data_IF_514060140990
#
_entry.id   IF_514060140990
#
_cell.length_a   1.000
_cell.length_b   1.000
_cell.length_c   1.000
_cell.angle_alpha   90.00
_cell.angle_beta   90.00
_cell.angle_gamma   90.00
#
_symmetry.space_group_name_H-M   'P 1'
#
loop_
_entity.id
_entity.type
_entity.pdbx_description
1 polymer ?
#
# COMPACT_ATOMS: atom_id res chain seq x y z
N UNK A 1 -19.74 -5.95 -23.05
CA UNK A 1 -20.27 -5.81 -21.89
C UNK A 1 -19.74 -4.64 -21.13
N UNK A 2 -20.61 -3.45 -20.99
CA UNK A 2 -20.68 -2.46 -20.50
C UNK A 2 -19.87 -2.17 -18.85
N UNK A 3 -19.13 -1.41 -19.21
CA UNK A 3 -17.64 -1.32 -17.83
C UNK A 3 -18.49 -0.67 -16.70
N UNK A 4 -19.06 -0.97 -16.19
CA UNK A 4 -19.93 -0.26 -14.93
C UNK A 4 -18.96 0.34 -14.05
N UNK A 5 -17.86 1.11 -14.22
CA UNK A 5 -16.76 1.80 -13.34
C UNK A 5 -17.31 2.70 -13.46
N UNK A 6 -17.98 3.77 -13.70
CA UNK A 6 -18.46 4.91 -13.79
C UNK A 6 -19.50 5.45 -13.47
N UNK A 7 -20.48 5.29 -12.51
CA UNK A 7 -21.53 6.38 -11.85
C UNK A 7 -21.03 7.75 -11.09
N UNK A 8 -20.73 8.91 -11.88
CA UNK A 8 -20.30 9.96 -11.26
C UNK A 8 -21.34 10.57 -10.47
N UNK A 9 -20.61 10.61 -9.41
CA UNK A 9 -22.13 10.95 -8.10
C UNK A 9 -22.55 12.11 -8.10
N UNK A 10 -21.84 13.11 -8.26
CA UNK A 10 -22.00 14.15 -8.11
C UNK A 10 -22.00 15.27 -9.54
N UNK A 11 -23.26 16.25 -9.24
CA UNK A 11 -23.15 17.26 -10.76
C UNK A 11 -22.35 18.27 -10.63
N UNK A 12 -21.01 18.12 -12.08
CA UNK A 12 -20.63 19.44 -12.20
C UNK A 12 -21.18 20.45 -12.24
N UNK A 13 -20.91 21.09 -11.35
CA UNK A 13 -21.64 23.22 -11.13
C UNK A 13 -20.64 23.74 -11.73
N UNK A 14 -21.03 24.42 -13.03
CA UNK A 14 -19.82 25.80 -13.59
C UNK A 14 -19.25 26.24 -12.91
N UNK A 15 -18.52 26.82 -11.94
CA UNK A 15 -18.28 28.30 -11.34
C UNK A 15 -16.70 28.50 -12.28
N UNK A 16 -17.09 29.68 -13.56
CA UNK A 16 -16.21 30.01 -14.32
C UNK A 16 -15.71 29.22 -15.37
N UNK A 17 -14.11 29.29 -15.11
CA UNK A 17 -12.86 28.31 -15.89
C UNK A 17 -13.20 26.73 -15.20
N UNK A 18 -13.74 26.52 -14.28
CA UNK A 18 -13.12 25.41 -13.30
C UNK A 18 -14.61 25.17 -13.08
N UNK A 19 -15.00 23.89 -12.44
CA UNK A 19 -16.02 23.03 -12.34
C UNK A 19 -15.85 22.64 -10.56
N UNK A 20 -17.06 22.69 -10.28
CA UNK A 20 -17.05 22.11 -8.56
C UNK A 20 -17.76 21.55 -8.57
N UNK A 21 -17.92 20.07 -8.31
CA UNK A 21 -18.78 19.31 -8.10
C UNK A 21 -19.55 19.60 -6.99
N UNK A 22 -20.79 20.07 -6.28
CA UNK A 22 -21.31 20.17 -5.21
C UNK A 22 -22.47 20.01 -4.42
N UNK A 23 -23.07 19.10 -5.89
CA UNK A 23 -24.47 18.42 -5.37
C UNK A 23 -24.71 16.97 -5.61
N UNK A 24 -25.06 16.01 -5.36
CA UNK A 24 -25.59 14.97 -5.15
C UNK A 24 -26.70 14.79 -6.22
N UNK A 25 -26.38 13.87 -7.25
CA UNK A 25 -27.27 13.15 -8.16
C UNK A 25 -28.40 12.85 -7.85
N UNK A 26 -29.47 13.31 -7.39
CA UNK A 26 -30.77 13.53 -6.57
C UNK A 26 -31.72 11.59 -7.22
N UNK A 27 -31.06 11.99 -8.22
CA UNK A 27 -31.60 10.38 -9.20
C UNK A 27 -30.81 9.05 -9.22
N UNK A 28 -29.32 9.41 -8.82
CA UNK A 28 -28.84 8.10 -8.98
C UNK A 28 -28.11 7.89 -8.10
N UNK A 29 -27.70 8.57 -7.39
CA UNK A 29 -26.90 8.41 -6.25
C UNK A 29 -26.88 9.36 -5.13
N UNK A 30 -27.83 8.38 -3.58
CA UNK A 30 -28.18 9.14 -2.45
C UNK A 30 -26.72 8.63 -1.38
N UNK A 31 -26.56 9.44 -0.56
CA UNK A 31 -25.93 8.81 0.50
C UNK A 31 -26.83 8.57 1.33
N UNK A 32 -26.59 7.58 2.27
CA UNK A 32 -27.60 7.15 3.78
C UNK A 32 -27.32 7.52 4.51
N UNK A 33 -28.31 7.96 5.22
CA UNK A 33 -28.25 8.32 6.97
C UNK A 33 -29.03 7.30 7.53
N UNK A 34 -28.51 6.21 7.30
CA UNK A 34 -28.93 5.34 8.44
C UNK A 34 -27.92 4.73 9.12
N UNK A 35 -28.27 4.81 10.75
CA UNK A 35 -27.21 4.41 11.48
C UNK A 35 -26.60 2.99 11.56
N UNK A 36 -27.62 1.88 10.77
CA UNK A 36 -27.16 0.96 10.75
C UNK A 36 -26.80 0.35 9.64
N UNK A 37 -26.27 1.59 8.46
CA UNK A 37 -25.66 1.43 7.49
C UNK A 37 -23.94 1.47 7.54
N UNK A 38 -23.23 0.42 8.54
CA UNK A 38 -21.90 0.35 8.16
C UNK A 38 -21.48 -1.08 7.68
N UNK A 39 -20.16 -0.97 8.02
CA UNK A 39 -19.32 -1.78 7.56
C UNK A 39 -19.55 -2.83 8.75
N UNK A 40 -19.50 -4.50 8.41
CA UNK A 40 -19.79 -5.30 9.19
C UNK A 40 -18.20 -5.64 9.54
N UNK A 41 -18.06 -6.02 11.31
CA UNK A 41 -16.88 -7.02 11.30
C UNK A 41 -17.26 -8.01 11.79
N UNK A 42 -17.93 -9.06 11.72
CA UNK A 42 -18.46 -10.20 12.49
C UNK A 42 -18.09 -11.72 12.09
N UNK A 43 -17.44 -11.44 11.13
CA UNK A 43 -16.88 -12.47 10.55
C UNK A 43 -15.67 -12.78 11.01
N UNK A 44 -15.23 -14.30 11.46
CA UNK A 44 -13.93 -14.26 12.12
C UNK A 44 -13.46 -14.83 11.28
N UNK A 45 -11.70 -14.77 11.27
CA UNK A 45 -11.10 -15.10 10.32
C UNK A 45 -10.81 -16.51 10.15
N UNK A 46 -10.30 -17.83 9.04
CA UNK A 46 -10.94 -19.16 8.84
C UNK A 46 -10.40 -19.48 10.43
N UNK A 47 -10.98 -20.75 10.83
CA UNK A 47 -10.08 -21.47 12.06
C UNK A 47 -9.39 -20.51 13.26
N UNK A 48 -10.21 -19.48 13.47
CA UNK A 48 -9.93 -18.53 14.37
C UNK A 48 -11.05 -18.80 15.70
N UNK A 49 -10.71 -18.73 16.81
CA UNK A 49 -10.45 -19.27 17.88
C UNK A 49 -11.21 -17.96 19.30
N UNK A 50 -11.86 -17.28 19.67
CA UNK A 50 -12.21 -16.49 20.39
C UNK A 50 -11.04 -16.64 21.85
N UNK A 51 -10.62 -15.23 22.13
CA UNK A 51 -9.57 -15.48 23.26
C UNK A 51 -10.65 -15.73 24.72
N UNK A 52 -9.74 -16.62 25.55
CA UNK A 52 -10.64 -16.47 26.58
C UNK A 52 -11.56 -15.88 27.47
N UNK A 53 -12.84 -15.64 27.93
CA UNK A 53 -12.91 -14.71 28.67
C UNK A 53 -12.15 -13.87 29.59
N UNK A 54 -12.19 -12.47 29.88
CA UNK A 54 -11.38 -12.20 31.25
C UNK A 54 -11.82 -12.58 32.64
N UNK A 55 -11.06 -13.07 33.49
CA UNK A 55 -11.85 -13.67 34.39
C UNK A 55 -12.74 -12.87 34.82
N UNK A 56 -14.03 -13.46 35.41
CA UNK A 56 -14.83 -12.95 35.80
C UNK A 56 -14.89 -11.96 36.87
N UNK A 57 -14.82 -10.59 37.00
CA UNK A 57 -14.52 -9.51 37.98
C UNK A 57 -15.31 -9.92 39.34
N UNK A 58 -15.07 -10.48 40.33
CA UNK A 58 -16.01 -10.70 41.22
C UNK A 58 -16.89 -9.64 41.39
N UNK A 59 -18.13 -9.54 41.16
CA UNK A 59 -19.18 -8.89 41.18
C UNK A 59 -19.04 -8.25 42.63
N UNK A 60 -19.25 -7.20 43.16
CA UNK A 60 -19.39 -6.49 44.27
C UNK A 60 -20.62 -6.69 44.68
N UNK A 61 -20.94 -7.82 45.75
CA UNK A 61 -21.83 -7.61 46.49
C UNK A 61 -22.89 -6.43 46.98
N UNK A 62 -23.49 -6.20 46.04
CA UNK A 62 -24.46 -5.04 46.33
C UNK A 62 -25.79 -5.35 47.42
N UNK A 63 -25.61 -4.35 48.56
CA UNK A 63 -26.76 -4.78 49.36
C UNK A 63 -27.97 -4.69 48.99
N UNK A 64 -28.82 -6.02 49.17
CA UNK A 64 -29.88 -6.40 48.80
C UNK A 64 -31.39 -4.93 49.16
N UNK A 65 -31.16 -3.80 49.76
CA UNK A 65 -31.51 -2.43 49.88
C UNK A 65 -31.53 -1.05 49.07
N UNK A 66 -30.82 -1.42 48.18
CA UNK A 66 -29.88 -0.30 47.04
C UNK A 66 -30.95 -0.84 45.70
N UNK A 67 -31.43 -1.69 45.56
CA UNK A 67 -32.27 -2.21 44.37
C UNK A 67 -33.81 -1.52 44.66
N UNK A 68 -34.11 -2.01 45.93
CA UNK A 68 -35.70 -1.12 45.92
C UNK A 68 -36.08 -0.11 45.60
N UNK A 69 -34.79 0.70 46.03
CA UNK A 69 -34.99 2.69 45.94
C UNK A 69 -34.67 2.90 44.40
N UNK A 70 -34.09 1.63 43.36
CA UNK A 70 -33.50 2.77 42.01
C UNK A 70 -35.20 2.04 41.44
N UNK A 71 -36.10 0.63 41.74
CA UNK A 71 -37.12 0.98 40.90
C UNK A 71 -38.31 1.68 41.30
N UNK A 72 -38.03 2.59 41.69
CA UNK A 72 -39.66 3.38 42.14
C UNK A 72 -39.14 4.90 41.66
N UNK A 73 -38.36 5.14 40.66
CA UNK A 73 -38.25 6.01 39.57
C UNK A 73 -38.36 6.13 38.61
N UNK A 74 -38.70 5.09 37.58
CA UNK A 74 -39.37 4.79 36.52
C UNK A 74 -40.43 5.36 36.19
N UNK A 75 -40.34 6.25 35.38
CA UNK A 75 -41.96 6.15 34.65
C UNK A 75 -42.85 5.83 33.94
N UNK A 76 -44.25 5.14 33.87
CA UNK A 76 -44.69 4.20 33.14
C UNK A 76 -44.50 4.64 31.45
N UNK A 77 -44.78 3.36 31.02
CA UNK A 77 -44.43 3.76 29.01
C UNK A 77 -45.70 4.16 28.88
N UNK A 78 -46.13 5.54 28.03
CA UNK A 78 -47.14 5.76 27.29
C UNK A 78 -47.43 4.90 26.38
N UNK A 79 -49.23 4.48 26.68
CA UNK A 79 -50.14 3.31 25.78
C UNK A 79 -50.09 3.80 24.45
N UNK A 80 -50.25 2.67 23.15
CA UNK A 80 -50.35 2.76 21.95
C UNK A 80 -51.89 3.71 22.06
N UNK A 81 -51.98 4.34 21.00
CA UNK A 81 -52.92 5.04 20.11
C UNK A 81 -52.39 5.20 18.95
N UNK A 82 -53.13 4.97 18.06
CA UNK A 82 -53.03 4.92 16.42
C UNK A 82 -54.95 5.53 15.70
N UNK A 83 -55.07 6.07 14.72
CA UNK A 83 -53.94 6.88 13.98
C UNK A 83 -54.88 8.19 13.54
N UNK A 84 -53.46 9.47 13.38
CA UNK A 84 -54.63 10.42 12.25
C UNK A 84 -53.54 10.65 11.53
N UNK A 85 -54.09 10.73 9.84
CA UNK A 85 -53.54 10.98 9.08
C UNK A 85 -52.93 12.23 9.19
N UNK A 86 -51.40 12.47 9.09
CA UNK A 86 -50.72 13.78 8.56
C UNK A 86 -50.23 13.38 7.12
N UNK A 87 -50.27 13.52 6.03
CA UNK A 87 -49.71 14.02 4.96
C UNK A 87 -48.26 15.06 4.92
N UNK A 88 -47.34 14.78 4.10
CA UNK A 88 -46.12 15.90 3.80
C UNK A 88 -45.21 15.29 4.84
N UNK A 89 -44.75 13.93 4.86
CA UNK A 89 -43.55 13.73 5.51
C UNK A 89 -42.41 13.29 3.94
N UNK A 90 -41.98 14.09 4.18
CA UNK A 90 -40.47 13.97 3.06
C UNK A 90 -39.73 12.50 3.39
N UNK A 91 -40.14 11.43 3.05
CA UNK A 91 -39.07 10.27 3.32
C UNK A 91 -37.64 10.29 3.21
N UNK A 92 -37.14 10.24 5.09
CA UNK A 92 -35.63 10.04 4.75
C UNK A 92 -35.80 8.41 5.07
N UNK A 93 -35.54 7.82 3.89
CA UNK A 93 -35.12 6.68 3.65
C UNK A 93 -34.41 5.83 4.90
N UNK A 94 -35.55 5.27 5.53
CA UNK A 94 -34.75 4.40 6.76
C UNK A 94 -34.86 2.66 6.02
N UNK A 95 -34.29 2.50 4.69
CA UNK A 95 -33.95 1.32 4.29
C UNK A 95 -32.62 0.73 5.31
N UNK A 96 -32.87 -0.42 5.63
CA UNK A 96 -31.47 -1.04 6.54
C UNK A 96 -31.27 -2.08 4.99
N UNK A 97 -29.89 -1.29 4.64
CA UNK A 97 -29.31 -1.54 3.65
C UNK A 97 -28.59 -3.20 3.65
N UNK A 98 -28.44 -3.90 2.58
CA UNK A 98 -27.79 -5.18 2.79
C UNK A 98 -26.74 -5.11 3.44
N UNK A 99 -26.57 -6.16 4.79
CA UNK A 99 -25.48 -5.89 5.09
C UNK A 99 -23.45 -6.61 4.29
N UNK A 100 -22.76 -5.58 4.82
CA UNK A 100 -20.80 -5.73 4.02
C UNK A 100 -20.29 -6.01 4.84
N UNK A 101 -19.78 -7.02 5.11
CA UNK A 101 -18.67 -7.11 5.86
C UNK A 101 -17.56 -7.25 5.70
N UNK A 102 -16.09 -7.07 6.17
CA UNK A 102 -14.94 -6.90 5.76
C UNK A 102 -14.24 -7.84 4.76
N UNK A 103 -14.68 -9.14 5.20
CA UNK A 103 -14.40 -10.48 3.90
C UNK A 103 -15.32 -10.55 2.90
N UNK A 104 -15.62 -10.04 2.61
CA UNK A 104 -16.40 -9.71 1.21
C UNK A 104 -15.59 -8.84 0.36
N UNK A 105 -14.72 -8.52 0.70
CA UNK A 105 -14.01 -7.95 -0.10
C UNK A 105 -12.78 -8.58 -1.08
N UNK A 106 -12.23 -9.80 -0.76
CA UNK A 106 -12.06 -10.78 -1.96
C UNK A 106 -13.02 -11.32 -2.61
N UNK A 107 -14.12 -11.35 -2.45
CA UNK A 107 -15.51 -12.25 -3.04
C UNK A 107 -15.96 -10.86 -3.99
N UNK A 108 -16.15 -9.81 -3.36
CA UNK A 108 -15.96 -8.46 -4.66
C UNK A 108 -14.89 -8.60 -5.68
N UNK A 109 -13.90 -8.49 -5.01
CA UNK A 109 -12.60 -8.38 -6.07
C UNK A 109 -12.51 -9.49 -7.30
N UNK A 110 -13.27 -10.21 -6.83
CA UNK A 110 -13.51 -12.05 -7.80
C UNK A 110 -14.15 -11.32 -8.70
N UNK A 111 -15.49 -10.85 -8.59
CA UNK A 111 -16.88 -10.72 -9.63
C UNK A 111 -16.26 -9.90 -10.55
N UNK A 112 -15.38 -8.40 -9.97
CA UNK A 112 -14.86 -7.38 -10.91
C UNK A 112 -14.07 -7.86 -11.55
N UNK A 113 -13.58 -9.18 -12.08
CA UNK A 113 -12.49 -10.08 -12.35
C UNK A 113 -11.29 -9.63 -11.87
N UNK A 114 -11.09 -9.31 -10.73
CA UNK A 114 -9.23 -8.98 -10.15
C UNK A 114 -9.33 -10.14 -9.25
N UNK A 115 -8.44 -11.06 -9.90
CA UNK A 115 -7.99 -12.50 -9.22
C UNK A 115 -6.70 -12.12 -8.57
N UNK A 116 -5.68 -11.18 -8.75
CA UNK A 116 -4.72 -11.03 -7.83
C UNK A 116 -4.95 -10.26 -6.93
N UNK A 117 -5.61 -8.94 -6.73
CA UNK A 117 -6.15 -8.27 -5.80
C UNK A 117 -6.99 -9.00 -4.88
N UNK A 118 -7.86 -9.99 -4.97
CA UNK A 118 -8.53 -10.85 -4.34
C UNK A 118 -7.74 -11.72 -3.86
N UNK A 119 -6.44 -12.57 -4.17
CA UNK A 119 -5.91 -13.33 -3.40
C UNK A 119 -4.91 -12.45 -2.51
N UNK A 120 -4.08 -11.08 -2.87
CA UNK A 120 -3.80 -10.69 -1.85
C UNK A 120 -4.58 -9.66 -0.67
N UNK A 121 -5.91 -9.55 -1.07
CA UNK A 121 -6.86 -9.32 0.46
C UNK A 121 -7.19 -10.31 0.85
N UNK A 122 -7.08 -11.61 0.55
CA UNK A 122 -7.65 -12.80 1.24
C UNK A 122 -6.12 -13.04 2.44
N UNK A 123 -4.89 -13.35 1.41
CA UNK A 123 -3.41 -13.48 2.10
C UNK A 123 -3.35 -12.33 3.23
N UNK A 124 -3.89 -11.18 3.03
CA UNK A 124 -3.51 -10.16 4.26
C UNK A 124 -4.74 -10.54 5.20
N UNK A 125 -5.75 -11.14 5.01
CA UNK A 125 -6.77 -11.70 5.84
C UNK A 125 -6.42 -12.59 7.32
N UNK A 126 -5.70 -13.70 6.14
CA UNK A 126 -5.43 -15.33 7.12
C UNK A 126 -4.01 -14.99 7.33
N UNK A 127 -3.46 -13.56 7.38
CA UNK A 127 -2.11 -13.41 8.00
C UNK A 127 -2.24 -13.14 9.76
N UNK A 128 -1.13 -13.21 10.17
CA UNK A 128 -1.14 -13.13 11.62
C UNK A 128 -0.98 -11.38 11.77
N UNK A 129 -1.35 -11.31 12.66
CA UNK A 129 -1.18 -9.94 13.19
C UNK A 129 -0.46 -9.15 12.77
N UNK A 130 0.02 -7.80 12.20
CA UNK A 130 1.68 -7.08 11.76
C UNK A 130 1.03 -5.95 11.05
N UNK A 131 2.22 -5.06 11.16
CA UNK A 131 2.29 -4.26 10.51
C UNK A 131 3.53 -3.53 10.02
N UNK A 132 3.86 -3.67 9.23
CA UNK A 132 5.37 -3.40 8.35
C UNK A 132 6.41 -2.22 9.08
N UNK A 133 7.34 -2.63 9.00
CA UNK A 133 7.97 -1.28 9.03
C UNK A 133 8.37 0.07 8.03
N UNK A 134 8.76 1.94 8.72
CA UNK A 134 9.29 3.00 7.65
C UNK A 134 10.46 2.48 7.03
N UNK A 135 11.10 1.88 8.16
CA UNK A 135 12.84 1.40 7.57
C UNK A 135 12.45 0.82 6.26
N UNK A 136 13.08 1.32 5.17
CA UNK A 136 13.10 0.74 3.99
C UNK A 136 14.08 -0.41 3.59
N UNK A 137 14.94 -0.09 4.77
CA UNK A 137 15.94 -1.67 4.75
C UNK A 137 15.43 -2.63 5.74
N UNK A 138 14.28 -2.56 6.12
CA UNK A 138 13.82 -3.74 7.23
C UNK A 138 13.81 -5.10 6.10
N UNK A 139 14.11 -5.81 7.12
CA UNK A 139 14.13 -7.22 6.37
C UNK A 139 13.10 -7.97 7.33
N UNK A 140 12.13 -9.05 6.63
CA UNK A 140 10.94 -9.33 7.14
C UNK A 140 11.02 -10.93 7.16
N UNK A 141 10.76 -11.39 8.18
CA UNK A 141 10.55 -13.08 8.06
C UNK A 141 9.36 -13.56 6.82
N UNK A 142 9.74 -14.83 6.64
CA UNK A 142 9.09 -15.06 4.75
C UNK A 142 7.74 -15.41 4.93
N UNK A 143 7.33 -15.71 6.19
CA UNK A 143 6.21 -15.63 6.08
C UNK A 143 5.10 -13.62 5.67
N UNK A 144 5.90 -12.96 6.06
CA UNK A 144 5.65 -11.54 5.34
C UNK A 144 6.21 -11.04 4.08
N UNK A 145 6.70 -12.04 3.61
CA UNK A 145 7.28 -12.04 2.21
C UNK A 145 6.51 -12.43 0.76
N UNK A 146 5.98 -11.64 0.50
CA UNK A 146 4.98 -12.55 -1.31
C UNK A 146 6.30 -12.86 -2.13
N UNK A 147 6.30 -13.56 -3.08
CA UNK A 147 7.30 -14.18 -3.55
C UNK A 147 6.44 -14.50 -5.42
N UNK A 148 5.37 -15.33 -5.02
CA UNK A 148 4.60 -15.91 -5.74
C UNK A 148 3.10 -14.95 -6.62
N UNK A 149 2.48 -14.35 -5.63
CA UNK A 149 1.01 -13.78 -5.92
C UNK A 149 1.02 -12.53 -6.61
N UNK A 150 2.31 -12.05 -6.97
CA UNK A 150 2.21 -10.96 -8.05
C UNK A 150 3.69 -11.10 -8.84
N UNK A 151 3.70 -11.95 -10.41
CA UNK A 151 4.65 -11.75 -11.23
C UNK A 151 4.89 -10.67 -11.88
N UNK A 152 6.38 -10.58 -12.15
CA UNK A 152 6.48 -9.38 -13.26
C UNK A 152 5.65 -9.26 -14.35
N UNK A 153 5.77 -10.87 -14.99
CA UNK A 153 4.50 -11.08 -16.00
C UNK A 153 3.29 -10.42 -16.08
N UNK A 154 3.14 -10.62 -14.74
CA UNK A 154 1.33 -9.86 -14.56
C UNK A 154 1.94 -8.19 -14.76
N UNK A 155 2.62 -7.71 -13.67
CA UNK A 155 2.59 -5.89 -13.45
C UNK A 155 3.00 -5.95 -14.93
N UNK A 156 3.79 -6.31 -16.22
CA UNK A 156 4.22 -6.53 -17.47
C UNK A 156 2.98 -6.25 -18.51
N UNK A 157 1.72 -6.72 -17.96
CA UNK A 157 0.83 -6.87 -18.63
C UNK A 157 -0.39 -5.38 -19.03
N UNK A 158 0.08 -4.11 -18.28
CA UNK A 158 -0.15 -3.17 -18.46
C UNK A 158 1.09 -1.91 -19.38
N UNK A 159 0.15 -1.94 -20.19
CA UNK A 159 0.94 -0.50 -21.18
C UNK A 159 1.76 0.16 -20.03
N UNK A 160 0.67 1.14 -19.08
CA UNK A 160 1.48 2.54 -18.58
C UNK A 160 2.13 2.17 -17.72
N UNK A 161 2.89 0.99 -17.03
CA UNK A 161 3.76 0.41 -16.48
C UNK A 161 5.21 -0.39 -17.29
N UNK A 162 4.48 -0.69 -18.16
CA UNK A 162 5.80 -1.41 -19.22
C UNK A 162 6.24 -0.30 -19.91
N UNK A 163 5.79 1.06 -20.04
CA UNK A 163 6.73 1.96 -20.54
C UNK A 163 7.42 2.46 -19.26
N UNK A 164 7.22 2.85 -18.46
CA UNK A 164 8.06 3.20 -17.20
C UNK A 164 9.17 1.91 -16.60
N UNK A 165 9.16 1.05 -16.65
CA UNK A 165 9.83 -0.43 -16.74
C UNK A 165 11.00 -0.18 -17.50
N UNK A 166 10.54 0.40 -19.26
CA UNK A 166 11.56 0.62 -20.38
C UNK A 166 12.54 1.52 -20.11
N UNK A 167 11.54 2.71 -19.67
CA UNK A 167 12.52 4.19 -19.03
C UNK A 167 13.36 3.94 -17.80
N UNK A 168 12.74 3.62 -16.91
CA UNK A 168 14.08 2.71 -16.71
C UNK A 168 15.37 1.99 -17.03
N UNK A 169 15.37 1.16 -17.33
CA UNK A 169 16.34 0.54 -17.89
C UNK A 169 17.12 1.46 -18.69
N UNK A 170 16.73 2.28 -19.90
CA UNK A 170 16.89 2.75 -20.86
C UNK A 170 17.78 4.17 -20.29
N UNK A 171 16.71 4.62 -19.56
CA UNK A 171 17.16 6.33 -18.78
C UNK A 171 17.46 5.89 -17.63
N UNK A 172 17.04 5.50 -16.83
CA UNK A 172 16.84 5.61 -14.79
C UNK A 172 18.21 5.40 -14.73
N UNK A 173 18.79 4.08 -14.73
CA UNK A 173 19.89 3.59 -14.87
C UNK A 173 21.44 4.37 -14.76
N UNK A 174 21.02 4.87 -15.63
CA UNK A 174 22.45 5.64 -16.06
C UNK A 174 22.37 7.37 -15.53
N UNK A 175 21.66 8.00 -14.67
CA UNK A 175 21.44 8.87 -13.87
C UNK A 175 22.86 9.04 -12.97
N UNK A 176 22.60 10.12 -12.70
CA UNK A 176 23.84 10.92 -12.11
C UNK A 176 24.11 9.89 -10.90
N UNK A 177 22.68 10.02 -10.06
CA UNK A 177 22.12 9.24 -9.12
C UNK A 177 22.56 7.87 -8.61
N UNK A 178 22.14 7.51 -9.38
CA UNK A 178 21.91 6.39 -10.08
C UNK A 178 23.82 5.47 -9.82
N UNK A 179 24.52 5.90 -11.08
CA UNK A 179 25.90 5.46 -10.70
C UNK A 179 26.10 6.01 -9.65
N UNK A 180 25.94 7.00 -8.92
CA UNK A 180 26.51 7.27 -7.42
C UNK A 180 26.40 6.14 -6.34
N UNK A 181 25.12 5.50 -6.21
CA UNK A 181 24.20 4.62 -5.52
C UNK A 181 24.88 3.46 -5.83
N UNK A 182 25.35 3.24 -7.34
CA UNK A 182 25.46 1.78 -7.67
C UNK A 182 27.23 1.55 -7.46
N UNK A 183 27.98 2.53 -7.37
CA UNK A 183 29.79 2.80 -6.97
C UNK A 183 29.89 2.64 -5.61
N UNK A 184 28.55 3.34 -4.85
CA UNK A 184 28.75 3.49 -3.10
C UNK A 184 28.27 1.62 -2.41
N UNK A 185 27.53 1.16 -3.12
CA UNK A 185 27.14 -0.59 -3.04
C UNK A 185 28.05 -1.76 -3.60
N UNK A 186 28.83 -1.25 -4.73
CA UNK A 186 29.90 -1.96 -4.98
C UNK A 186 30.86 -1.92 -3.87
N UNK A 187 31.57 -0.46 -3.74
CA UNK A 187 32.52 -0.28 -2.83
C UNK A 187 32.32 -0.72 -1.56
N UNK A 188 31.37 -0.72 -1.05
CA UNK A 188 30.55 -1.09 0.12
C UNK A 188 31.40 -2.72 0.36
N UNK A 189 30.71 -3.28 -0.68
CA UNK A 189 31.36 -4.94 -0.78
C UNK A 189 32.66 -4.94 -1.22
N UNK A 190 33.58 -4.25 -2.18
CA UNK A 190 34.20 -4.84 -2.22
C UNK A 190 35.58 -4.61 -1.35
N UNK A 191 35.07 -3.05 -0.15
CA UNK A 191 35.82 -2.73 1.03
C UNK A 191 35.82 -3.54 2.25
N UNK A 192 34.40 -4.13 2.16
CA UNK A 192 34.57 -5.29 3.34
C UNK A 192 35.40 -6.36 2.94
N UNK A 193 35.20 -7.11 2.02
CA UNK A 193 36.19 -7.73 1.47
C UNK A 193 38.08 -7.60 2.04
N UNK A 194 38.12 -6.20 1.02
CA UNK A 194 39.26 -5.72 1.43
C UNK A 194 39.64 -5.72 3.03
N UNK A 195 38.93 -5.29 3.44
CA UNK A 195 39.34 -4.94 5.37
C UNK A 195 39.42 -6.08 5.79
N UNK A 196 38.34 -7.12 6.12
CA UNK A 196 38.04 -8.40 6.59
C UNK A 196 39.05 -9.40 6.17
N UNK A 197 39.21 -9.70 4.77
CA UNK A 197 40.14 -10.95 4.67
C UNK A 197 41.46 -10.41 4.22
N UNK A 198 41.88 -9.12 3.95
CA UNK A 198 42.86 -8.42 3.54
C UNK A 198 43.44 -8.72 1.67
N UNK A 199 42.44 -9.49 1.24
CA UNK A 199 42.56 -9.55 -0.19
C UNK A 199 41.69 -8.79 -0.56
N UNK A 200 42.19 -8.14 -2.07
CA UNK A 200 41.66 -7.06 -2.67
C UNK A 200 41.04 -8.12 -3.88
N UNK A 201 39.26 -7.91 -3.62
CA UNK A 201 38.73 -8.88 -4.63
C UNK A 201 38.97 -8.70 -6.39
N UNK A 202 39.07 -9.69 -6.77
CA UNK A 202 39.30 -9.46 -8.46
C UNK A 202 38.58 -10.92 -8.51
N UNK A 203 37.66 -10.41 -9.36
CA UNK A 203 36.79 -11.75 -10.42
C UNK A 203 34.96 -11.27 -10.87
N UNK A 204 34.21 -12.00 -10.68
CA UNK A 204 32.67 -11.41 -11.11
C UNK A 204 32.01 -11.77 -9.79
N UNK A 205 31.33 -10.75 -9.40
CA UNK A 205 30.04 -10.52 -8.37
C UNK A 205 29.06 -11.18 -9.15
N UNK A 206 28.24 -12.62 -8.88
CA UNK A 206 26.85 -12.50 -9.14
C UNK A 206 25.89 -12.44 -8.21
N UNK A 207 25.57 -11.11 -8.12
CA UNK A 207 24.77 -10.12 -6.91
C UNK A 207 23.50 -11.55 -6.34
N UNK A 208 22.69 -11.91 -7.13
CA UNK A 208 21.76 -13.10 -6.24
C UNK A 208 22.71 -14.25 -5.22
N UNK A 209 23.59 -14.87 -6.30
CA UNK A 209 24.30 -15.88 -5.81
C UNK A 209 24.97 -15.28 -4.31
N UNK A 210 25.97 -14.14 -4.32
CA UNK A 210 26.35 -13.48 -2.84
C UNK A 210 24.88 -13.27 -2.05
N UNK A 211 24.01 -12.58 -2.43
CA UNK A 211 22.77 -12.37 -1.95
C UNK A 211 22.14 -14.22 -1.06
N UNK A 212 22.52 -15.50 -1.57
CA UNK A 212 22.13 -16.34 -1.00
C UNK A 212 20.87 -17.18 -1.88
N UNK A 213 20.76 -15.98 -2.96
CA UNK A 213 19.06 -16.57 -3.43
C UNK A 213 18.18 -15.44 -2.84
N UNK A 214 18.34 -14.92 -1.82
CA UNK A 214 17.35 -14.39 -1.07
C UNK A 214 17.31 -12.72 -1.78
N UNK A 215 16.06 -12.19 -2.09
CA UNK A 215 15.86 -11.31 -2.73
C UNK A 215 15.98 -9.78 -1.94
N UNK A 216 15.33 -10.38 -0.40
CA UNK A 216 15.84 -8.85 0.58
C UNK A 216 16.66 -8.34 0.40
N UNK A 217 18.07 -9.53 0.55
CA UNK A 217 19.12 -9.32 0.81
C UNK A 217 19.63 -8.59 -0.56
N UNK A 218 19.54 -9.05 -1.64
CA UNK A 218 19.78 -8.31 -2.78
C UNK A 218 19.32 -7.14 -3.30
N UNK A 219 17.87 -6.93 -2.32
CA UNK A 219 17.25 -5.45 -2.39
C UNK A 219 18.31 -4.57 -1.84
N UNK A 220 19.06 -4.77 -0.16
CA UNK A 220 19.53 -4.33 0.60
C UNK A 220 20.78 -4.35 -0.10
N UNK A 221 22.13 -5.31 -0.80
CA UNK A 221 22.88 -5.00 -0.66
C UNK A 221 23.53 -4.70 -1.93
N UNK A 222 22.37 -4.50 -3.48
CA UNK A 222 22.49 -3.99 -4.91
C UNK A 222 21.69 -3.18 -5.47
N UNK A 223 20.25 -3.06 -4.73
CA UNK A 223 19.63 -1.97 -4.90
C UNK A 223 20.29 -0.91 -5.15
N UNK A 224 20.13 -0.07 -7.10
CA UNK A 224 20.78 0.99 -7.04
C UNK A 224 19.95 2.12 -7.35
N UNK A 225 18.63 2.00 -7.92
CA UNK A 225 17.71 2.71 -9.02
C UNK A 225 16.26 2.59 -8.61
N UNK A 226 15.34 3.21 -8.34
CA UNK A 226 14.00 3.28 -8.26
C UNK A 226 13.66 3.56 -9.52
N UNK A 227 12.30 3.13 -10.03
CA UNK A 227 11.42 3.29 -10.92
C UNK A 227 9.83 3.70 -10.62
N UNK A 228 9.56 4.67 -9.62
CA UNK A 228 7.54 4.61 -9.25
C UNK A 228 7.41 4.56 -10.44
N UNK A 229 6.05 3.72 -10.21
CA UNK A 229 5.05 3.25 -10.43
C UNK A 229 3.50 4.17 -9.67
N UNK A 230 2.65 4.76 -10.50
CA UNK A 230 1.71 5.56 -9.78
C UNK A 230 0.71 5.13 -10.22
N UNK A 231 -0.77 5.19 -9.40
CA UNK A 231 -2.22 4.65 -9.68
C UNK A 231 -2.65 4.54 -10.91
N UNK A 232 -1.90 6.09 -11.41
CA UNK A 232 -2.37 6.67 -13.17
C UNK A 232 -1.90 5.63 -13.76
N UNK A 233 -0.46 5.15 -13.89
CA UNK A 233 0.15 4.05 -14.82
C UNK A 233 0.00 2.64 -14.82
N UNK A 234 -1.10 2.18 -13.36
CA UNK A 234 -1.96 0.70 -13.64
C UNK A 234 -3.52 1.23 -13.53
N UNK A 235 -4.30 2.19 -13.89
CA UNK A 235 -5.63 2.75 -14.33
C UNK A 235 -6.20 2.18 -15.81
N UNK A 236 -6.72 1.51 -16.10
CA UNK A 236 -6.89 1.19 -17.54
C UNK A 236 -7.09 2.70 -18.41
N UNK A 237 -7.25 2.17 -19.94
CA UNK A 237 -7.02 3.50 -20.46
C UNK A 237 -8.55 4.40 -20.53
N UNK A 238 -9.50 3.93 -20.00
CA UNK A 238 -10.58 4.46 -19.82
C UNK A 238 -10.63 5.13 -18.11
N UNK A 239 -9.59 5.28 -17.52
CA UNK A 239 -9.29 5.25 -16.27
C UNK A 239 -10.31 4.43 -15.00
N UNK A 240 -10.81 3.48 -15.59
CA UNK A 240 -11.08 2.65 -14.93
C UNK A 240 -9.99 1.62 -13.44
N UNK A 241 -10.91 0.99 -12.75
CA UNK A 241 -9.16 0.18 -11.92
C UNK A 241 -9.57 -0.60 -12.27
N UNK A 242 -7.82 -1.30 -12.80
CA UNK A 242 -7.35 -2.65 -12.56
C UNK A 242 -7.73 -3.38 -12.06
N UNK A 243 -7.28 -4.89 -12.23
CA UNK A 243 -6.65 -6.00 -10.78
C UNK A 243 -5.17 -5.48 -10.65
N UNK A 244 -4.37 -4.88 -11.08
CA UNK A 244 -3.16 -3.95 -11.49
C UNK A 244 -3.36 -2.48 -10.08
N UNK A 245 -4.07 -1.91 -10.41
CA UNK A 245 -5.02 -0.94 -9.18
C UNK A 245 -5.09 -1.58 -7.98
N UNK A 246 -5.80 -2.34 -7.91
CA UNK A 246 -6.96 -2.92 -7.02
C UNK A 246 -5.58 -3.97 -6.30
N UNK A 247 -4.48 -4.46 -6.60
CA UNK A 247 -3.38 -5.15 -6.32
C UNK A 247 -2.47 -4.49 -5.40
N UNK A 248 -1.60 -3.15 -6.04
CA UNK A 248 -0.68 -2.78 -5.72
C UNK A 248 -0.80 -1.27 -6.19
N UNK A 249 -1.69 -0.92 -6.66
CA UNK A 249 -2.33 1.08 -6.61
C UNK A 249 -0.55 1.62 -7.25
N UNK A 250 0.11 1.91 -5.83
CA UNK A 250 1.78 2.38 -6.70
C UNK A 250 2.26 1.32 -5.62
N UNK A 251 3.56 1.15 -6.86
CA UNK A 251 4.72 0.43 -6.46
C UNK A 251 5.84 0.74 -6.87
N UNK A 252 7.30 0.13 -6.97
CA UNK A 252 8.04 0.49 -7.45
C UNK A 252 9.05 -0.51 -8.33
N UNK A 253 9.56 -0.33 -9.30
CA UNK A 253 10.38 -1.10 -9.85
C UNK A 253 11.71 -0.73 -9.56
N UNK A 254 12.53 -1.55 -8.95
CA UNK A 254 13.90 -1.71 -8.28
C UNK A 254 14.92 -2.31 -9.48
N UNK A 255 16.22 -1.23 -9.56
CA UNK A 255 16.85 -2.09 -10.40
C UNK A 255 18.56 -2.41 -9.42
N UNK A 256 18.71 -3.47 -9.56
CA UNK A 256 19.61 -4.29 -8.40
C UNK A 256 20.91 -4.15 -9.20
N UNK A 257 22.56 -4.03 -8.97
CA UNK A 257 22.97 -5.16 -9.69
C UNK A 257 23.34 -6.30 -9.97
N UNK A 258 23.22 -7.26 -11.30
CA UNK A 258 23.33 -8.44 -11.02
C UNK A 258 24.53 -9.27 -11.24
N UNK A 259 25.45 -8.59 -12.29
CA UNK A 259 26.91 -9.25 -12.65
C UNK A 259 28.02 -7.89 -12.35
N UNK A 260 28.82 -8.01 -11.78
CA UNK A 260 29.47 -6.97 -11.91
C UNK A 260 31.27 -7.38 -12.14
N UNK A 261 32.19 -7.47 -13.12
CA UNK A 261 33.16 -7.71 -13.28
C UNK A 261 34.29 -6.37 -12.29
N UNK A 262 35.35 -7.05 -11.40
CA UNK A 262 35.72 -6.01 -10.31
C UNK A 262 37.41 -6.56 -10.60
N UNK A 263 38.58 -5.57 -11.20
CA UNK A 263 39.70 -5.65 -11.01
C UNK A 263 40.46 -4.91 -10.43
N UNK A 264 41.16 -5.28 -9.23
CA UNK A 264 41.37 -4.68 -8.01
C UNK A 264 43.25 -4.40 -8.49
N UNK A 265 43.97 -3.77 -7.99
CA UNK A 265 45.43 -3.30 -7.92
C UNK A 265 45.94 -3.23 -7.10
N UNK A 266 46.97 -3.67 -6.06
CA UNK A 266 47.12 -3.07 -5.04
C UNK A 266 48.41 -2.32 -5.00
N UNK A 267 48.88 -1.75 -3.89
CA UNK A 267 49.74 -0.65 -4.01
C UNK A 267 49.81 -0.57 -2.98
N UNK A 268 51.23 0.36 -2.16
CA UNK A 268 51.62 0.93 -0.94
C UNK A 268 51.34 2.80 -1.35
N UNK A 269 50.46 3.45 -0.56
CA UNK A 269 50.86 4.69 -0.75
C UNK A 269 51.54 5.39 -0.03
N UNK A 270 52.84 6.09 -0.36
CA UNK A 270 53.47 6.74 0.66
C UNK A 270 53.29 8.52 0.90
N UNK A 271 52.50 9.20 0.28
CA UNK A 271 51.80 10.35 0.52
C UNK A 271 51.61 10.96 1.83
N UNK A 272 51.96 10.11 2.88
CA UNK A 272 51.65 10.84 4.20
C UNK A 272 53.19 9.87 5.02
N UNK A 273 52.93 10.15 6.34
CA UNK A 273 54.19 9.92 7.38
C UNK A 273 54.47 8.50 6.83
N UNK A 274 53.44 7.26 7.04
CA UNK A 274 53.69 5.98 7.04
C UNK A 274 52.96 5.13 5.92
N UNK A 275 53.83 4.28 5.11
CA UNK A 275 53.08 3.54 3.95
C UNK A 275 51.59 2.89 4.65
N UNK A 276 50.96 3.49 3.85
CA UNK A 276 49.06 2.88 3.61
C UNK A 276 49.25 1.50 2.65
N UNK A 277 48.65 0.39 3.25
CA UNK A 277 48.69 -0.55 1.97
C UNK A 277 46.84 -0.33 1.81
N UNK A 278 47.20 -0.06 -0.06
CA UNK A 278 45.55 0.26 -0.43
C UNK A 278 45.29 -0.49 -1.58
N UNK A 279 44.02 -0.47 -2.02
CA UNK A 279 43.49 -1.20 -3.42
C UNK A 279 43.06 -0.03 -4.23
N UNK A 280 43.53 0.00 -5.17
CA UNK A 280 42.40 0.92 -6.39
C UNK A 280 41.14 -0.15 -7.87
N UNK A 281 40.17 -0.41 -7.38
CA UNK A 281 39.69 -1.26 -7.86
C UNK A 281 38.85 -0.56 -9.03
N UNK A 282 38.57 -1.31 -10.81
CA UNK A 282 37.81 -0.80 -12.36
C UNK A 282 36.59 -2.15 -11.86
N UNK A 283 35.51 -1.30 -11.93
CA UNK A 283 34.46 -2.12 -12.23
C UNK A 283 33.70 -2.02 -13.38
N UNK A 284 33.22 -3.20 -13.79
CA UNK A 284 32.44 -3.54 -15.02
C UNK A 284 31.31 -4.44 -14.76
N UNK A 285 30.05 -3.15 -14.46
CA UNK A 285 28.66 -3.85 -14.30
C UNK A 285 28.19 -4.05 -16.16
N UNK A 286 27.92 -5.49 -16.32
CA UNK A 286 27.23 -6.27 -17.62
C UNK A 286 25.67 -6.22 -17.64
N UNK A 287 24.86 -6.85 -15.80
CA UNK A 287 23.67 -7.27 -16.14
C UNK A 287 23.24 -6.52 -15.01
N UNK A 288 21.88 -6.37 -15.21
CA UNK A 288 21.84 -5.46 -13.71
C UNK A 288 20.01 -6.68 -13.78
N UNK A 289 19.33 -6.56 -12.40
CA UNK A 289 18.09 -7.47 -12.29
C UNK A 289 17.12 -6.26 -11.84
N UNK A 290 16.15 -6.24 -12.63
CA UNK A 290 14.79 -5.36 -12.58
C UNK A 290 13.49 -6.34 -12.11
N UNK A 291 13.04 -6.37 -10.69
CA UNK A 291 11.72 -6.53 -10.26
C UNK A 291 10.67 -5.49 -9.52
N UNK A 292 9.74 -5.62 -9.40
CA UNK A 292 8.84 -4.84 -8.67
C UNK A 292 8.73 -5.30 -7.07
N UNK A 293 8.91 -3.95 -6.60
CA UNK A 293 8.60 -3.91 -5.20
C UNK A 293 7.34 -3.21 -4.64
N UNK A 294 6.55 -3.89 -3.58
CA UNK A 294 5.75 -3.02 -2.86
C UNK A 294 4.93 -3.54 -1.62
N UNK A 295 4.51 -2.65 -0.97
CA UNK A 295 4.35 -3.07 0.82
C UNK A 295 2.85 -3.22 0.92
N UNK A 296 1.70 -4.12 0.79
CA UNK A 296 0.51 -4.42 1.15
C UNK A 296 0.45 -3.59 2.65
N UNK A 297 0.34 -2.84 2.71
CA UNK A 297 -0.36 -2.19 4.06
C UNK A 297 -0.97 -1.23 4.30
N UNK A 298 -2.33 -1.59 5.29
CA UNK A 298 -3.10 -0.82 5.75
C UNK A 298 -2.95 -0.07 6.79
N UNK A 299 -1.62 0.28 7.01
CA UNK A 299 -1.52 1.39 8.34
C UNK A 299 -1.40 2.61 7.88
N UNK A 300 -1.84 3.18 8.88
CA UNK A 300 -2.56 5.34 9.00
C UNK A 300 -1.06 6.07 9.92
N UNK A 301 -0.60 7.04 9.21
CA UNK A 301 0.50 7.86 9.63
C UNK A 301 0.12 7.98 10.71
N UNK A 302 0.79 7.87 11.85
CA UNK A 302 0.69 8.22 13.43
C UNK A 302 0.51 9.76 13.97
N UNK A 303 0.60 10.73 12.85
CA UNK A 303 0.78 12.07 12.56
C UNK A 303 -0.59 12.67 12.17
N UNK A 304 -1.14 11.86 11.21
CA UNK A 304 -2.13 12.49 10.51
C UNK A 304 -3.63 12.08 11.18
N UNK A 305 -4.46 13.02 10.98
CA UNK A 305 -6.01 12.78 12.00
C UNK A 305 -6.88 11.80 10.73
N UNK A 306 -6.69 11.01 9.56
CA UNK A 306 -7.13 10.54 8.51
C UNK A 306 -6.82 9.81 7.94
N UNK A 307 -7.56 8.11 7.97
CA UNK A 307 -7.92 7.24 7.37
C UNK A 307 -7.50 6.98 5.96
N UNK A 308 -6.79 6.44 4.72
CA UNK A 308 -7.16 6.40 3.29
C UNK A 308 -7.91 6.06 3.04
N UNK A 309 -8.39 6.44 2.24
CA UNK A 309 -10.23 5.92 1.49
C UNK A 309 -9.85 4.72 0.65
N UNK A 310 -10.47 3.86 0.40
CA UNK A 310 -10.13 2.65 -0.09
C UNK A 310 -11.10 2.32 -1.41
N UNK A 311 -12.19 3.22 -1.56
CA UNK A 311 -13.15 3.01 -2.11
C UNK A 311 -14.50 2.77 -1.58
N UNK A 312 -15.93 2.61 -2.24
CA UNK A 312 -17.06 2.41 -2.12
C UNK A 312 -17.37 0.94 -2.45
N UNK A 313 -17.46 0.19 -1.32
CA UNK A 313 -17.65 -1.64 -1.87
C UNK A 313 -18.72 -2.16 -1.67
N UNK A 314 -19.27 -2.78 -2.33
CA UNK A 314 -19.95 -3.51 -1.78
C UNK A 314 -20.05 -5.08 -2.12
N UNK A 315 -20.75 -6.42 -2.03
CA UNK A 315 -20.41 -7.91 -2.83
C UNK A 315 -20.40 -7.87 -3.91
N UNK A 316 -20.68 -7.18 -4.65
CA UNK A 316 -20.90 -7.26 -6.37
C UNK A 316 -19.07 -6.27 -7.00
N UNK A 317 -18.95 -5.70 -6.49
CA UNK A 317 -17.58 -5.01 -6.40
C UNK A 317 -17.40 -3.22 -6.04
N UNK A 318 -16.76 -2.52 -6.65
CA UNK A 318 -16.77 -1.40 -5.84
C UNK A 318 -16.61 0.09 -6.69
N UNK A 319 -16.87 1.16 -6.24
CA UNK A 319 -16.87 2.63 -6.95
C UNK A 319 -16.03 2.68 -6.78
N UNK A 320 -15.45 4.16 -7.07
CA UNK A 320 -15.17 5.22 -6.71
C UNK A 320 -15.42 6.82 -7.17
N UNK A 321 -15.22 7.77 -5.77
CA UNK A 321 -15.69 9.13 -6.28
C UNK A 321 -14.38 9.66 -7.36
N UNK A 322 -14.96 9.78 -8.32
CA UNK A 322 -13.96 10.48 -9.58
C UNK A 322 -12.87 11.19 -8.98
N UNK A 323 -13.52 12.27 -8.12
CA UNK A 323 -12.29 13.74 -7.27
C UNK A 323 -11.35 12.77 -6.43
N UNK A 324 -11.40 11.51 -5.89
CA UNK A 324 -10.73 11.15 -5.03
C UNK A 324 -9.41 10.27 -6.08
N UNK A 325 -9.78 9.70 -6.70
CA UNK A 325 -8.63 9.03 -8.10
C UNK A 325 -7.76 10.49 -8.94
N UNK A 326 -8.73 11.72 -8.84
CA UNK A 326 -7.94 12.66 -8.87
C UNK A 326 -7.19 13.54 -8.13
N UNK A 327 -7.51 13.43 -6.67
CA UNK A 327 -6.84 13.94 -6.10
C UNK A 327 -5.45 12.56 -5.19
N UNK A 328 -5.64 11.67 -5.17
CA UNK A 328 -3.82 10.99 -5.27
C UNK A 328 -3.34 11.44 -6.34
N UNK A 329 -3.68 11.68 -7.46
CA UNK A 329 -2.10 12.13 -8.65
C UNK A 329 -1.51 12.97 -7.72
N UNK A 330 -2.88 14.20 -7.41
CA UNK A 330 -1.86 15.42 -7.24
C UNK A 330 -0.84 15.39 -6.16
N UNK A 331 -1.32 14.50 -4.87
CA UNK A 331 -0.37 15.04 -4.30
C UNK A 331 1.41 14.19 -4.63
N UNK A 332 1.05 13.16 -5.32
CA UNK A 332 2.59 12.63 -5.38
C UNK A 332 3.53 13.99 -6.95
N UNK A 333 2.31 15.06 -7.46
CA UNK A 333 3.11 16.11 -8.31
C UNK A 333 3.10 16.59 -7.21
N UNK A 334 2.94 17.46 -5.83
CA UNK A 334 3.19 18.16 -5.52
C UNK A 334 3.73 18.26 -3.66
N UNK A 335 4.05 16.86 -3.48
CA UNK A 335 4.51 16.34 -2.07
C UNK A 335 5.16 15.49 -2.52
N UNK A 336 6.70 16.29 -1.90
CA UNK A 336 8.09 16.01 -1.53
C UNK A 336 8.30 14.54 -0.94
N UNK A 337 9.70 14.59 -1.25
CA UNK A 337 10.51 12.87 -1.44
C UNK A 337 10.54 11.93 -0.18
N UNK A 338 10.10 11.35 -0.28
CA UNK A 338 9.92 9.76 0.10
C UNK A 338 8.92 9.08 -0.28
N UNK A 339 9.85 7.69 -0.11
CA UNK A 339 8.85 6.21 -1.08
C UNK A 339 8.57 6.22 0.81
N UNK A 340 7.44 6.52 1.67
CA UNK A 340 6.70 5.98 3.07
C UNK A 340 6.10 4.68 2.20
N UNK A 341 6.96 3.40 3.09
CA UNK A 341 6.50 2.51 2.49
C UNK A 341 5.42 2.02 3.45
N UNK A 342 5.06 2.58 4.23
CA UNK A 342 4.12 1.67 5.40
C UNK A 342 2.15 2.85 4.59
N UNK A 343 1.98 3.62 4.58
CA UNK A 343 1.36 4.53 4.41
C UNK A 343 1.17 4.64 2.81
N UNK A 344 -0.77 4.60 2.62
CA UNK A 344 -1.52 4.61 1.56
C UNK A 344 -1.14 5.99 1.43
N UNK A 345 -1.02 6.66 0.26
CA UNK A 345 -0.88 7.98 0.20
C UNK A 345 -2.38 8.72 0.64
N UNK A 346 -2.20 9.99 1.06
CA UNK A 346 -3.23 10.79 1.62
C UNK A 346 -3.68 11.62 0.97
N UNK A 347 -4.60 12.33 0.22
CA UNK A 347 -5.36 13.72 -0.32
C UNK A 347 -5.49 14.57 1.08
N UNK A 348 -4.29 15.29 2.08
CA UNK A 348 -4.83 16.25 3.29
C UNK A 348 -6.13 17.06 2.50
N UNK A 349 -7.26 16.77 2.62
CA UNK A 349 -8.87 17.28 2.23
C UNK A 349 -7.99 17.71 1.34
N UNK A 350 -8.82 17.49 0.15
CA UNK A 350 -8.45 18.10 -1.39
C UNK A 350 -9.01 19.26 -1.56
N UNK A 351 -7.73 20.37 -1.83
CA UNK A 351 -7.62 21.67 -2.13
C UNK A 351 -8.82 21.92 -2.75
N UNK A 352 -9.42 21.91 -3.80
CA UNK A 352 -10.30 22.02 -4.83
C UNK A 352 -11.76 20.86 -4.52
N UNK A 353 -12.08 20.68 -3.62
CA UNK A 353 -13.15 19.63 -3.61
C UNK A 353 -13.28 19.16 -1.90
N UNK A 354 -13.59 20.29 -1.11
CA UNK A 354 -13.21 19.83 0.32
C UNK A 354 -15.05 19.35 0.80
N UNK A 355 -15.78 20.02 -0.02
CA UNK A 355 -17.23 19.56 0.29
C UNK A 355 -17.80 18.02 0.17
N UNK A 356 -16.93 17.39 -1.23
CA UNK A 356 -16.94 16.04 -1.38
C UNK A 356 -16.46 15.26 0.21
N UNK A 357 -15.35 15.90 -0.02
CA UNK A 357 -14.91 15.16 1.25
C UNK A 357 -15.61 14.90 2.66
N UNK A 358 -15.95 15.77 3.13
CA UNK A 358 -16.84 16.13 4.38
C UNK A 358 -18.10 15.46 3.93
N UNK A 359 -18.72 14.88 3.09
CA UNK A 359 -20.01 14.75 3.04
C UNK A 359 -20.47 13.61 2.51
N UNK A 360 -19.27 12.99 1.67
CA UNK A 360 -19.89 11.93 0.46
C UNK A 360 -18.72 10.44 0.37
N UNK A 361 -17.91 10.78 1.34
CA UNK A 361 -17.07 9.92 1.73
C UNK A 361 -17.03 9.16 2.98
N UNK A 362 -17.57 9.43 3.77
CA UNK A 362 -17.69 8.88 5.31
C UNK A 362 -19.20 8.45 5.33
N UNK A 363 -20.31 8.09 4.35
CA UNK A 363 -21.75 7.82 4.17
C UNK A 363 -21.87 6.76 2.72
N UNK A 364 -22.56 5.45 3.24
CA UNK A 364 -22.97 4.45 2.47
C UNK A 364 -23.52 5.24 1.34
N UNK A 365 -23.51 4.73 0.23
CA UNK A 365 -24.04 5.34 -1.30
C UNK A 365 -24.85 4.09 -1.82
N UNK A 366 -26.18 4.84 -1.87
CA UNK A 366 -26.95 3.73 -3.11
C UNK A 366 -26.80 4.28 -4.33
N UNK A 367 -26.61 3.62 -5.04
CA UNK A 367 -26.50 3.92 -6.95
C UNK A 367 -27.76 3.78 -7.60
N UNK A 368 -28.53 3.13 -6.87
CA UNK A 368 -30.24 2.66 -7.11
C UNK A 368 -30.04 2.14 -8.70
N UNK A 369 -29.58 1.27 -9.36
CA UNK A 369 -29.90 0.22 -10.58
C UNK A 369 -31.29 0.39 -11.02
N UNK A 370 -31.18 0.52 -12.36
CA UNK A 370 -32.52 0.80 -13.45
C UNK A 370 -32.58 2.24 -14.49
N UNK A 371 -33.02 1.44 -15.37
CA UNK A 371 -33.42 2.80 -16.37
C UNK A 371 -35.11 3.31 -16.15
N UNK A 372 -35.65 2.83 -16.07
CA UNK A 372 -37.14 3.24 -15.43
C UNK A 372 -37.03 3.20 -13.70
N UNK A 373 -37.74 4.19 -13.49
CA UNK A 373 -37.88 5.01 -12.06
C UNK A 373 -38.69 3.62 -11.11
N UNK A 374 -39.84 2.78 -12.20
CA UNK A 374 -40.32 1.63 -11.39
C UNK A 374 -39.91 0.45 -11.18
N UNK A 375 -38.69 0.21 -11.48
CA UNK A 375 -37.68 -0.76 -11.39
C UNK A 375 -36.25 -1.04 -11.06
N UNK A 376 -36.11 0.35 -10.43
CA UNK A 376 -34.89 0.52 -10.19
C UNK A 376 -34.60 0.18 -8.14
N UNK A 377 -33.56 -1.15 -8.54
CA UNK A 377 -33.01 -1.67 -7.08
C UNK A 377 -31.97 -1.07 -6.28
N UNK A 378 -32.14 -1.29 -5.14
CA UNK A 378 -31.33 -0.76 -4.42
C UNK A 378 -29.88 -1.53 -4.69
N UNK A 379 -28.45 -0.45 -4.58
CA UNK A 379 -27.46 -1.16 -4.86
C UNK A 379 -26.07 -0.59 -3.96
N UNK A 380 -26.45 -0.68 -2.99
CA UNK A 380 -25.68 -0.03 -1.70
C UNK A 380 -24.09 0.15 -1.39
N UNK A 381 -23.25 0.38 -1.57
CA UNK A 381 -21.88 0.68 -1.46
C UNK A 381 -21.22 1.31 0.20
N UNK A 382 -20.20 0.46 0.34
CA UNK A 382 -19.73 0.96 1.87
C UNK A 382 -18.33 1.96 1.70
N UNK A 383 -18.18 3.18 2.58
CA UNK A 383 -16.78 3.36 2.02
C UNK A 383 -16.11 2.68 3.26
N UNK A 384 -14.87 1.25 2.53
CA UNK A 384 -13.73 1.30 3.02
C UNK A 384 -12.45 2.09 3.36
N UNK A 385 -11.91 1.86 4.71
CA UNK A 385 -10.80 3.10 4.65
C UNK A 385 -10.09 1.98 5.23
N UNK A 386 -8.67 2.34 5.72
CA UNK A 386 -7.23 1.75 6.30
C UNK A 386 -7.58 1.59 7.36
N UNK A 387 -8.57 1.95 8.19
CA UNK A 387 -9.30 1.87 9.73
C UNK A 387 -10.14 0.98 10.29
N UNK A 388 -10.70 0.61 8.83
CA UNK A 388 -11.33 -0.60 8.62
C UNK A 388 -10.92 -2.12 8.58
N UNK A 389 -9.57 -1.96 8.24
CA UNK A 389 -8.83 -2.69 8.04
C UNK A 389 -8.27 -2.77 9.15
N UNK A 390 -7.99 -1.39 10.09
CA UNK A 390 -6.98 -1.93 11.20
C UNK A 390 -8.37 -2.51 12.26
N UNK A 391 -9.11 -2.31 12.91
CA UNK A 391 -10.47 -2.27 13.02
C UNK A 391 -10.47 -3.82 13.01
N UNK A 392 -10.60 -4.04 12.08
CA UNK A 392 -10.56 -5.66 12.15
C UNK A 392 -9.95 -6.94 12.17
N UNK A 393 -7.76 -6.29 12.11
CA UNK A 393 -7.03 -6.85 12.92
C UNK A 393 -6.91 -6.93 14.33
N UNK A 394 -7.58 -5.57 14.57
CA UNK A 394 -7.43 -5.54 16.36
C UNK A 394 -8.43 -6.83 16.77
N UNK A 395 -9.87 -6.75 16.33
CA UNK A 395 -11.06 -7.80 16.62
C UNK A 395 -10.27 -8.98 16.66
N UNK A 396 -9.60 -9.88 16.06
CA UNK A 396 -9.19 -11.07 15.48
C UNK A 396 -8.03 -11.58 15.62
N UNK A 397 -7.23 -10.16 16.22
CA UNK A 397 -5.77 -10.55 16.47
C UNK A 397 -5.14 -11.60 15.11
N UNK A 398 -5.49 -10.95 13.85
CA UNK A 398 -5.06 -11.33 12.72
C UNK A 398 -5.65 -10.45 11.60
N UNK A 399 -4.71 -10.50 10.28
CA UNK A 399 -4.76 -9.32 9.11
C UNK A 399 -3.45 -8.63 9.64
N UNK A 400 -2.54 -8.91 8.52
CA UNK A 400 -1.60 -8.92 8.68
C UNK A 400 -0.65 -8.54 7.29
N UNK A 401 -0.15 -7.22 7.32
CA UNK A 401 1.01 -6.20 6.43
C UNK A 401 2.18 -7.10 5.98
N UNK A 402 2.13 -7.45 4.41
CA UNK A 402 3.45 -7.96 3.49
C UNK A 402 4.38 -7.16 3.08
N UNK A 403 5.25 -7.82 2.25
CA UNK A 403 6.02 -7.10 1.34
C UNK A 403 5.52 -7.80 0.26
N UNK A 404 5.52 -7.23 -0.74
CA UNK A 404 5.75 -7.77 -2.11
C UNK A 404 6.99 -7.58 -3.42
N UNK A 405 7.58 -8.77 -3.43
CA UNK A 405 8.38 -9.27 -4.99
C UNK A 405 8.49 -9.74 -5.99
N UNK A 406 8.13 -9.35 -6.92
CA UNK A 406 8.00 -9.95 -8.16
C UNK A 406 9.32 -10.51 -8.53
N UNK A 407 9.79 -11.68 -9.36
CA UNK A 407 11.05 -12.28 -9.21
C UNK A 407 11.67 -11.64 -10.22
N UNK A 408 13.28 -11.13 -9.41
CA UNK A 408 14.03 -10.77 -10.76
C UNK A 408 14.34 -11.35 -11.68
N UNK A 409 14.10 -10.53 -12.68
CA UNK A 409 14.46 -10.51 -14.23
C UNK A 409 15.72 -10.26 -14.97
N UNK A 410 17.31 -10.88 -14.87
CA UNK A 410 18.10 -10.76 -15.48
C UNK A 410 18.31 -10.14 -16.49
N UNK A 411 18.57 -8.84 -16.81
CA UNK A 411 18.95 -7.80 -18.01
C UNK A 411 20.19 -7.78 -18.39
N UNK A 412 20.74 -8.02 -19.45
CA UNK A 412 22.00 -7.68 -20.25
C UNK A 412 22.01 -5.69 -20.54
N UNK A 413 22.80 -5.36 -19.85
CA UNK A 413 22.96 -3.91 -20.51
C UNK A 413 23.60 -4.25 -22.18
N UNK A 414 22.89 -3.18 -22.93
CA UNK A 414 23.72 -2.57 -24.30
C UNK A 414 24.87 -2.18 -23.95
N UNK A 415 25.00 -0.93 -23.28
CA UNK A 415 26.07 -0.59 -22.84
C UNK A 415 26.97 -0.77 -21.51
N UNK A 416 27.69 -1.58 -21.45
CA UNK A 416 28.65 -2.08 -19.92
C UNK A 416 28.44 -0.69 -19.14
N UNK A 417 28.34 -0.34 -17.74
CA UNK A 417 28.63 0.64 -16.85
C UNK A 417 29.94 0.14 -16.24
N UNK A 418 31.13 1.32 -16.78
CA UNK A 418 32.27 1.46 -16.04
C UNK A 418 32.86 2.74 -15.34
N UNK A 419 33.29 2.51 -14.15
CA UNK A 419 33.57 3.29 -13.33
C UNK A 419 35.08 2.39 -12.59
N UNK A 420 35.74 3.53 -12.04
CA UNK A 420 36.60 3.23 -10.78
C UNK A 420 36.18 3.88 -10.00
N UNK A 421 36.93 3.41 -8.65
CA UNK A 421 36.42 3.16 -7.21
C UNK A 421 37.25 3.66 -6.69
N UNK A 422 36.80 5.21 -5.60
CA UNK A 422 37.65 5.62 -4.64
C UNK A 422 38.78 4.34 -3.95
N UNK A 423 40.10 4.90 -3.84
CA UNK A 423 41.58 4.20 -3.30
C UNK A 423 40.16 4.11 -1.77
N UNK A 424 40.60 2.44 -1.26
CA UNK A 424 40.26 1.98 -0.14
C UNK A 424 41.97 1.35 0.55
N UNK A 425 42.22 2.30 1.34
CA UNK A 425 43.39 1.84 2.55
C UNK A 425 42.84 1.09 3.84
N UNK A 426 44.02 0.07 3.98
CA UNK A 426 43.40 -0.57 5.52
C UNK A 426 43.47 0.90 6.41
N UNK A 427 43.00 0.68 7.55
CA UNK A 427 43.29 1.19 8.58
C UNK A 427 44.51 1.00 9.43
N UNK A 428 45.32 1.96 9.65
CA UNK A 428 46.21 1.53 10.57
C UNK A 428 46.23 0.73 11.90
N UNK A 429 46.90 -0.50 12.01
CA UNK A 429 46.83 -1.03 12.75
C UNK A 429 46.82 -0.55 14.24
N UNK A 430 45.64 -0.25 15.06
CA UNK A 430 46.23 0.37 16.29
C UNK A 430 46.78 -0.39 16.95
N UNK A 431 48.04 0.27 17.40
CA UNK A 431 49.04 -0.32 18.44
C UNK A 431 48.11 -0.11 19.99
N UNK A 432 47.63 -1.21 20.03
CA UNK A 432 47.54 -1.47 21.49
C UNK A 432 48.55 -1.38 22.73
N UNK A 433 48.33 0.08 22.53
CA UNK A 433 49.39 0.59 23.61
C UNK A 433 48.83 0.78 24.80
N UNK A 434 48.37 -0.91 25.33
CA UNK A 434 47.97 -0.74 27.06
C UNK A 434 49.32 0.06 27.94
N UNK A 435 48.66 1.10 28.29
CA UNK A 435 49.73 1.43 29.66
C UNK A 435 48.72 1.80 30.99
#
# INVERSE_FOLDING_TARGET
MTTLNRIPYFKPEKVGFFSNDTTWKKDVCRPLNNPQAHILMERPPKGWTPPPPPPKAEEPKIDKKEEKQLEQELPEPPQSTSPAKNKDDEDGDCYTPPPFDMLDLPGAMKKMGFPVAAKLAQRWFDGRKYILSNDPSASYPGDLVDKDDVSLGFVLSYDGVVRKYEKLIREGIYSENALSFMKKKIRQFVEKKFIDSGESFNGVIDALSVSGGDIQRLHEGFQFQKGPISSWDTLSSNLGMTDLTASLANFDFMAAVATAKVVSEKYYNYDGPSPLYCSKSSVEVSHIYVYAKDSYSFADDPNKRTSQYLGHWNRSGMIMVVPAAASDTVNRVTGSRGTDLQWGDYPDKPIFMPYIYDNGYKKPVDIMRGLFKDHRKHDIYYPVRNDDYNAWREKYNRGGDFVIYTEPRKIKLHKPIKFTLDQICKPRAQSSFSR
#
